data_IF_339833552593
#
_entry.id   IF_339833552593
#
_cell.length_a   1.000
_cell.length_b   1.000
_cell.length_c   1.000
_cell.angle_alpha   90.00
_cell.angle_beta   90.00
_cell.angle_gamma   90.00
#
_symmetry.space_group_name_H-M   'P 1'
#
loop_
_entity.id
_entity.type
_entity.pdbx_description
1 polymer ?
#
# COMPACT_ATOMS: atom_id res chain seq x y z
N UNK A 1 3.07 -24.63 1.72
CA UNK A 1 2.68 -23.48 2.66
C UNK A 1 1.12 -23.39 3.15
N UNK A 2 0.69 -23.36 4.16
CA UNK A 2 -0.43 -23.05 5.46
C UNK A 2 -1.77 -21.89 3.93
N UNK A 3 -2.49 -22.52 3.95
CA UNK A 3 -3.52 -21.24 3.40
C UNK A 3 -3.39 -19.93 3.77
N UNK A 4 -3.73 -19.38 5.01
CA UNK A 4 -2.97 -18.58 5.54
C UNK A 4 -1.81 -17.41 5.10
N UNK A 5 -0.92 -18.11 4.72
CA UNK A 5 0.52 -17.56 4.41
C UNK A 5 0.56 -17.10 2.84
N UNK A 6 -0.62 -18.20 2.33
CA UNK A 6 -0.84 -18.03 0.74
C UNK A 6 -1.99 -16.86 0.53
N UNK A 7 -3.34 -16.92 1.70
CA UNK A 7 -3.53 -15.35 1.12
C UNK A 7 -3.07 -14.03 1.55
N UNK A 8 -2.50 -13.93 2.65
CA UNK A 8 -1.55 -13.46 3.01
C UNK A 8 -0.73 -12.84 1.47
N UNK A 9 0.25 -13.69 1.08
CA UNK A 9 1.40 -13.22 0.25
C UNK A 9 0.03 -12.58 -0.95
N UNK A 10 -0.73 -13.40 -1.31
CA UNK A 10 -2.00 -12.42 -2.55
C UNK A 10 -2.73 -11.24 -2.05
N UNK A 11 -2.97 -10.57 -1.02
CA UNK A 11 -3.57 -9.61 -0.39
C UNK A 11 -2.05 -8.88 -0.16
N UNK A 12 -1.33 -8.96 0.11
CA UNK A 12 0.11 -8.11 0.01
C UNK A 12 0.60 -7.56 -1.11
N UNK A 13 0.24 -8.51 -2.51
CA UNK A 13 0.47 -8.40 -3.55
C UNK A 13 -0.95 -7.52 -4.41
N UNK A 14 -2.20 -7.20 -4.09
CA UNK A 14 -3.05 -6.89 -4.59
C UNK A 14 -3.27 -5.21 -4.03
N UNK A 15 -2.90 -5.10 -2.11
CA UNK A 15 -2.85 -3.83 -2.09
C UNK A 15 -1.60 -3.27 -2.50
N UNK A 16 -0.16 -3.73 -2.38
CA UNK A 16 0.86 -3.20 -3.54
C UNK A 16 1.10 -2.71 -4.67
N UNK A 17 0.10 -3.41 -5.39
CA UNK A 17 -0.17 -2.96 -6.67
C UNK A 17 -1.32 -1.52 -6.79
N UNK A 18 -2.16 -1.76 -5.67
CA UNK A 18 -3.11 -0.44 -5.78
C UNK A 18 -2.42 0.79 -5.19
N UNK A 19 -1.23 0.73 -3.80
CA UNK A 19 -0.59 1.45 -3.56
C UNK A 19 0.53 2.50 -4.63
N UNK A 20 1.00 1.50 -5.48
CA UNK A 20 1.67 1.93 -6.85
C UNK A 20 0.79 2.60 -7.68
N UNK A 21 -0.35 1.89 -7.85
CA UNK A 21 -1.30 3.23 -8.79
C UNK A 21 -1.63 4.23 -8.14
N UNK A 22 -1.67 3.96 -7.26
CA UNK A 22 -2.70 5.45 -6.60
C UNK A 22 -1.62 6.67 -6.41
N UNK A 23 -0.15 5.85 -6.21
CA UNK A 23 0.81 7.25 -6.06
C UNK A 23 1.05 7.70 -7.67
N UNK A 24 1.01 7.04 -8.24
CA UNK A 24 1.01 7.75 -10.10
C UNK A 24 0.06 8.20 -10.24
N UNK A 25 -1.26 8.14 -9.88
CA UNK A 25 -2.38 8.83 -9.83
C UNK A 25 -2.79 10.24 -9.25
N UNK A 26 -1.80 10.14 -8.19
CA UNK A 26 -1.54 11.43 -7.17
C UNK A 26 -0.35 12.25 -7.94
N UNK A 27 0.52 11.56 -8.40
CA UNK A 27 1.45 11.99 -8.76
C UNK A 27 1.20 13.18 -10.00
N UNK A 28 0.14 12.74 -10.84
CA UNK A 28 -0.53 13.18 -12.10
C UNK A 28 -1.78 14.41 -11.48
N UNK A 29 -2.58 13.80 -10.75
CA UNK A 29 -3.68 14.79 -10.16
C UNK A 29 -3.82 15.70 -9.10
N UNK A 30 -2.47 15.64 -8.26
CA UNK A 30 -3.01 16.42 -6.94
C UNK A 30 -2.22 17.72 -7.12
N UNK A 31 -2.79 18.74 -6.23
CA UNK A 31 -2.72 19.82 -6.23
C UNK A 31 -1.58 20.36 -5.11
N UNK A 32 -1.40 19.81 -4.32
CA UNK A 32 -0.49 19.95 -2.88
C UNK A 32 1.03 19.47 -3.45
N UNK A 33 1.57 20.09 -3.21
CA UNK A 33 3.49 19.62 -3.18
C UNK A 33 3.77 18.79 -2.20
N UNK A 34 2.80 18.62 -1.45
CA UNK A 34 3.56 17.52 -0.16
C UNK A 34 2.71 16.44 -0.54
N UNK A 35 1.45 16.47 -1.20
CA UNK A 35 1.05 15.20 -1.97
C UNK A 35 1.70 14.37 -2.40
N UNK A 36 2.27 15.17 -3.29
CA UNK A 36 3.08 14.57 -4.61
C UNK A 36 4.32 14.17 -4.53
N UNK A 37 4.54 14.62 -3.71
CA UNK A 37 6.57 13.98 -3.04
C UNK A 37 5.86 12.80 -1.98
N UNK A 38 4.76 12.67 -1.41
CA UNK A 38 4.55 11.49 -0.38
C UNK A 38 4.00 10.25 -1.29
N UNK A 39 3.60 10.64 -2.68
CA UNK A 39 2.82 10.01 -3.70
C UNK A 39 4.31 9.42 -4.47
N UNK A 40 5.40 10.28 -4.72
CA UNK A 40 6.44 9.84 -5.09
C UNK A 40 7.29 8.54 -4.14
N UNK A 41 7.47 9.00 -2.93
CA UNK A 41 8.21 8.11 -2.14
C UNK A 41 7.35 6.86 -2.16
N UNK A 42 5.90 6.76 -2.36
CA UNK A 42 4.57 5.66 -2.05
C UNK A 42 5.28 4.60 -3.19
N UNK A 43 5.02 5.34 -4.72
CA UNK A 43 5.38 4.60 -5.85
C UNK A 43 7.03 4.00 -5.74
N UNK A 44 7.85 4.64 -5.05
CA UNK A 44 9.26 3.31 -5.50
C UNK A 44 9.22 2.77 -4.01
N UNK A 45 8.81 3.42 -3.03
CA UNK A 45 9.00 2.00 -1.41
C UNK A 45 8.11 0.59 -2.02
N UNK A 46 6.79 0.94 -2.76
CA UNK A 46 6.07 -0.13 -2.65
C UNK A 46 6.53 -1.43 -4.28
N UNK A 47 7.23 -0.51 -4.82
CA UNK A 47 7.71 -1.35 -6.38
C UNK A 47 8.81 -1.84 -5.77
N UNK A 48 9.39 -1.56 -5.03
CA UNK A 48 10.74 -2.72 -4.59
C UNK A 48 10.23 -3.59 -3.68
N UNK A 49 8.98 -3.43 -3.14
CA UNK A 49 8.11 -4.18 -2.05
C UNK A 49 7.71 -5.30 -3.03
N UNK A 50 7.20 -5.00 -3.97
CA UNK A 50 6.16 -5.53 -4.77
C UNK A 50 7.60 -6.75 -5.37
N UNK A 51 8.51 -6.03 -5.69
CA UNK A 51 9.50 -7.35 -6.33
C UNK A 51 10.06 -8.22 -5.47
N UNK A 52 10.35 -7.39 -4.38
CA UNK A 52 10.80 -8.87 -3.43
C UNK A 52 9.98 -9.74 -2.71
N UNK A 53 8.60 -8.97 -2.94
CA UNK A 53 7.30 -10.21 -3.11
C UNK A 53 7.21 -11.32 -3.82
N UNK A 54 7.18 -10.68 -5.13
CA UNK A 54 7.39 -11.51 -6.42
C UNK A 54 8.29 -12.44 -6.24
N UNK A 55 9.58 -12.52 -5.69
CA UNK A 55 10.69 -13.33 -5.64
C UNK A 55 10.55 -14.22 -4.64
N UNK A 56 9.90 -14.26 -3.32
CA UNK A 56 9.25 -14.95 -2.20
C UNK A 56 8.40 -15.64 -3.30
N UNK A 57 7.04 -15.30 -3.49
CA UNK A 57 6.25 -15.85 -4.13
C UNK A 57 6.37 -17.12 -5.14
N UNK A 58 7.61 -16.59 -5.77
CA UNK A 58 8.26 -17.16 -7.36
C UNK A 58 8.89 -18.88 -6.55
N UNK A 59 9.76 -18.23 -5.36
CA UNK A 59 10.07 -19.39 -4.56
C UNK A 59 9.51 -20.42 -3.97
N UNK A 60 8.20 -19.98 -3.85
CA UNK A 60 7.52 -20.41 -2.98
C UNK A 60 6.47 -21.56 -3.65
N UNK A 61 6.40 -21.19 -5.17
CA UNK A 61 5.32 -21.49 -5.88
C UNK A 61 4.27 -21.21 -6.02
N UNK A 62 3.75 -20.13 -5.61
CA UNK A 62 2.24 -19.05 -5.13
C UNK A 62 2.53 -18.18 -6.52
N UNK A 63 1.16 -18.23 -7.81
CA UNK A 63 0.97 -17.80 -8.59
C UNK A 63 0.40 -16.00 -7.80
N UNK A 64 0.72 -14.93 -7.87
CA UNK A 64 0.02 -13.65 -7.42
C UNK A 64 -0.46 -12.95 -8.26
N UNK A 65 -1.18 -12.08 -7.80
CA UNK A 65 -2.33 -11.37 -8.98
C UNK A 65 -1.81 -10.47 -9.42
N UNK A 66 -1.73 -9.81 -10.74
CA UNK A 66 -0.90 -9.32 -11.90
C UNK A 66 -1.56 -7.19 -11.39
N UNK A 67 -2.12 -7.39 -10.23
CA UNK A 67 -2.32 -6.04 -10.34
C UNK A 67 -3.82 -5.76 -8.71
N UNK A 68 -4.09 -4.73 -8.90
CA UNK A 68 -5.59 -4.39 -7.64
C UNK A 68 -6.18 -5.65 -7.31
N UNK A 69 -6.85 -5.64 -6.28
CA UNK A 69 -8.06 -6.41 -6.95
C UNK A 69 -9.41 -5.31 -7.34
N UNK A 70 -10.34 -5.82 -7.37
CA UNK A 70 -11.79 -5.56 -8.30
C UNK A 70 -12.05 -4.51 -7.28
N UNK A 71 -12.00 -4.58 -6.02
CA UNK A 71 -12.90 -3.67 -4.90
C UNK A 71 -11.88 -2.46 -4.82
N UNK A 72 -10.33 -2.45 -5.23
CA UNK A 72 -9.33 -1.37 -5.24
C UNK A 72 -8.99 -0.59 -6.48
N UNK A 73 -9.42 -1.70 -7.50
CA UNK A 73 -9.55 -0.28 -8.88
C UNK A 73 -10.85 0.17 -9.23
N UNK A 74 -11.97 -0.36 -8.46
CA UNK A 74 -13.18 0.56 -8.10
C UNK A 74 -12.90 1.74 -7.54
N UNK A 75 -11.96 1.49 -6.54
CA UNK A 75 -11.71 3.05 -5.58
C UNK A 75 -10.75 3.49 -5.97
N UNK A 76 -9.71 3.02 -6.92
CA UNK A 76 -8.52 3.60 -7.75
C UNK A 76 -9.81 4.82 -8.93
N UNK A 77 -10.28 4.07 -9.29
CA UNK A 77 -11.18 4.61 -10.72
C UNK A 77 -11.92 6.10 -9.76
N UNK A 78 -12.63 5.94 -8.50
CA UNK A 78 -14.06 6.45 -8.18
C UNK A 78 -12.95 7.86 -7.89
N UNK A 79 -11.64 7.75 -7.22
CA UNK A 79 -10.37 8.35 -6.92
C UNK A 79 -10.03 9.42 -8.34
N UNK A 80 -10.10 8.84 -9.62
CA UNK A 80 -9.24 9.30 -10.17
C UNK A 80 -10.39 10.23 -10.76
N UNK A 81 -11.98 10.22 -10.29
CA UNK A 81 -13.52 10.95 -11.24
C UNK A 81 -12.98 12.19 -10.05
N UNK A 82 -12.51 12.20 -8.89
CA UNK A 82 -12.19 13.27 -8.23
C UNK A 82 -11.62 14.83 -8.40
N UNK A 83 -11.75 15.80 -8.23
CA UNK A 83 -11.19 17.10 -9.16
C UNK A 83 -10.24 17.62 -7.45
N UNK A 84 -11.46 18.76 -6.84
CA UNK A 84 -11.25 19.58 -6.20
C UNK A 84 -10.70 18.90 -4.64
N UNK A 85 -12.10 17.73 -4.40
CA UNK A 85 -11.11 16.81 -3.32
C UNK A 85 -10.09 15.97 -3.35
N UNK A 86 -9.36 15.91 -4.28
CA UNK A 86 -8.93 14.99 -4.79
C UNK A 86 -7.73 14.15 -3.73
N UNK A 87 -6.67 15.99 -2.99
CA UNK A 87 -5.88 15.79 -2.63
C UNK A 87 -6.16 14.89 -0.92
N UNK A 88 -7.39 15.60 -0.17
CA UNK A 88 -7.92 14.58 0.55
C UNK A 88 -8.32 13.67 0.68
N UNK A 89 -8.86 13.20 -0.34
CA UNK A 89 -9.36 11.65 -0.60
C UNK A 89 -8.09 10.92 -0.62
N UNK A 90 -7.48 10.71 -1.70
CA UNK A 90 -6.41 10.22 -1.63
C UNK A 90 -5.40 10.00 -0.34
N UNK A 91 -5.20 11.12 0.53
CA UNK A 91 -4.92 10.85 1.92
C UNK A 91 -5.58 10.25 2.61
N UNK A 92 -6.65 10.34 2.74
CA UNK A 92 -7.62 9.75 3.64
C UNK A 92 -7.70 8.01 3.39
N UNK A 93 -7.89 8.15 2.14
CA UNK A 93 -8.39 6.59 1.79
C UNK A 93 -6.86 5.62 1.19
N UNK A 94 -6.19 6.64 0.40
CA UNK A 94 -4.96 5.37 0.10
C UNK A 94 -4.00 5.77 1.18
N UNK A 95 -3.40 6.98 1.67
CA UNK A 95 -2.08 6.96 2.44
C UNK A 95 -2.30 6.68 3.76
N UNK A 96 -3.71 6.78 4.32
CA UNK A 96 -4.00 6.57 5.75
C UNK A 96 -4.93 4.86 5.45
N UNK A 97 -6.11 4.99 5.51
CA UNK A 97 -7.25 4.22 5.48
C UNK A 97 -6.57 2.80 5.15
N UNK A 98 -5.72 2.26 3.72
CA UNK A 98 -4.89 1.44 3.18
C UNK A 98 -3.83 1.04 3.79
N UNK A 99 -3.09 1.98 4.70
CA UNK A 99 -1.74 1.85 5.50
C UNK A 99 -2.38 1.25 6.66
N UNK A 100 -2.90 1.47 7.32
CA UNK A 100 -3.66 0.91 8.62
C UNK A 100 -4.29 -0.42 8.52
N UNK A 101 -4.65 -0.83 7.51
CA UNK A 101 -5.24 -1.97 6.95
C UNK A 101 -3.77 -2.87 6.77
N UNK A 102 -2.75 -2.50 5.94
CA UNK A 102 -1.63 -3.42 5.80
C UNK A 102 -0.55 -3.76 6.84
N UNK A 103 -0.42 -2.14 7.91
CA UNK A 103 0.14 -2.38 8.68
C UNK A 103 -0.29 -3.50 9.89
N UNK A 104 -2.05 -3.19 10.06
CA UNK A 104 -2.29 -4.68 10.83
C UNK A 104 -2.11 -6.03 9.85
N UNK A 105 -2.37 -5.81 8.50
CA UNK A 105 -1.74 -7.76 7.86
C UNK A 105 -0.40 -7.72 8.01
N UNK A 106 0.44 -6.61 8.00
CA UNK A 106 1.40 -7.59 7.97
C UNK A 106 2.08 -7.71 9.71
N UNK A 107 1.98 -6.72 10.47
CA UNK A 107 1.47 -7.22 11.93
C UNK A 107 1.50 -8.58 12.11
N UNK A 108 0.04 -9.33 11.96
CA UNK A 108 -0.44 -10.32 11.99
C UNK A 108 0.55 -11.29 11.36
N UNK A 109 1.02 -11.33 10.37
CA UNK A 109 1.38 -12.41 9.13
C UNK A 109 3.29 -12.20 10.20
N UNK A 110 3.48 -10.71 10.55
CA UNK A 110 4.80 -10.87 11.16
C UNK A 110 4.83 -12.40 12.46
N UNK A 111 3.91 -12.04 13.31
CA UNK A 111 3.86 -13.11 14.49
C UNK A 111 3.13 -14.55 14.21
N UNK A 112 2.06 -14.34 13.10
CA UNK A 112 1.43 -15.55 13.09
C UNK A 112 1.90 -16.39 12.23
N UNK A 113 2.60 -16.32 11.11
CA UNK A 113 2.67 -16.77 10.03
C UNK A 113 3.89 -18.39 10.25
N UNK A 114 3.78 -19.61 9.58
CA UNK A 114 3.95 -20.45 9.70
C UNK A 114 5.52 -21.27 9.09
N UNK A 115 5.12 -20.30 7.82
CA UNK A 115 6.34 -20.07 6.86
C UNK A 115 7.18 -18.74 7.57
N UNK A 116 8.39 -19.56 7.65
CA UNK A 116 9.74 -18.67 8.28
C UNK A 116 9.84 -17.63 7.15
N UNK A 117 9.67 -18.08 5.91
CA UNK A 117 10.01 -16.67 5.03
C UNK A 117 9.00 -15.75 4.87
N UNK A 118 7.63 -16.11 4.87
CA UNK A 118 6.70 -15.07 4.85
C UNK A 118 6.34 -14.24 5.65
N UNK A 119 7.17 -15.06 7.58
CA UNK A 119 7.21 -14.10 8.57
C UNK A 119 8.23 -13.19 8.56
N UNK A 120 9.51 -13.79 7.92
CA UNK A 120 10.56 -12.72 7.58
C UNK A 120 10.35 -11.74 6.54
N UNK A 121 9.67 -11.97 5.97
CA UNK A 121 9.37 -10.98 4.76
C UNK A 121 8.59 -9.54 5.42
N UNK A 122 7.80 -9.90 5.90
CA UNK A 122 6.07 -9.35 6.83
C UNK A 122 6.88 -8.86 7.83
N UNK A 123 8.22 -9.18 8.97
CA UNK A 123 8.72 -8.13 10.00
C UNK A 123 9.34 -7.15 9.26
N UNK A 124 10.04 -7.60 7.90
CA UNK A 124 11.64 -6.72 7.41
C UNK A 124 10.29 -5.70 6.83
N UNK A 125 9.32 -6.22 6.36
CA UNK A 125 8.61 -4.68 5.72
C UNK A 125 7.48 -4.06 6.65
N UNK A 126 7.67 -4.27 7.92
CA UNK A 126 6.36 -3.75 9.06
C UNK A 126 6.82 -2.31 9.23
N UNK A 127 8.28 -1.55 9.33
CA UNK A 127 8.35 -0.53 9.90
C UNK A 127 8.43 0.13 9.03
N UNK A 128 8.45 0.00 7.87
CA UNK A 128 7.94 1.19 6.36
C UNK A 128 7.19 1.16 6.71
N UNK A 129 6.03 -0.02 6.69
CA UNK A 129 4.37 0.81 6.17
C UNK A 129 4.18 1.81 8.00
N UNK A 130 4.71 1.08 8.83
CA UNK A 130 4.51 2.03 10.36
C UNK A 130 5.09 3.69 9.58
N UNK A 131 6.25 3.44 9.58
CA UNK A 131 6.61 4.97 8.72
C UNK A 131 5.51 5.64 8.24
N UNK A 132 5.43 5.03 6.79
CA UNK A 132 4.74 5.76 5.49
C UNK A 132 3.20 6.11 6.13
N UNK A 133 2.55 5.04 7.13
CA UNK A 133 0.97 5.45 7.83
C UNK A 133 0.94 6.76 9.04
N UNK A 134 2.60 7.12 9.11
CA UNK A 134 3.10 8.09 10.28
C UNK A 134 3.04 9.25 9.45
N UNK A 135 3.79 9.11 8.26
CA UNK A 135 3.76 10.58 7.32
C UNK A 135 2.27 10.95 6.60
N UNK A 136 1.98 9.65 6.00
CA UNK A 136 0.22 9.76 6.06
C UNK A 136 -0.66 10.48 7.00
N UNK A 137 -0.36 10.19 8.37
CA UNK A 137 -1.45 11.21 9.62
C UNK A 137 -0.90 12.62 9.54
N UNK A 138 0.35 12.81 9.58
CA UNK A 138 1.02 14.27 9.43
C UNK A 138 0.89 14.48 8.25
N UNK A 139 0.61 14.19 7.14
CA UNK A 139 0.16 14.62 5.41
C UNK A 139 -1.58 15.19 5.29
N UNK A 140 -2.37 13.97 6.34
CA UNK A 140 -3.68 14.48 6.37
C UNK A 140 -4.20 15.53 7.36
N UNK A 141 -2.93 16.31 8.48
CA UNK A 141 -3.55 17.47 9.33
C UNK A 141 -2.96 18.40 8.64
N UNK A 142 -2.33 18.64 7.53
CA UNK A 142 -1.89 19.25 6.54
C UNK A 142 -3.01 20.51 5.76
N UNK A 143 -3.16 19.01 5.02
CA UNK A 143 -4.48 18.73 3.76
C UNK A 143 -5.51 19.51 4.28
N UNK A 144 -5.81 19.13 5.75
CA UNK A 144 -7.03 19.64 5.92
C UNK A 144 -7.14 21.12 6.75
N UNK A 145 -6.31 21.53 6.73
CA UNK A 145 -5.73 22.65 7.44
C UNK A 145 -5.55 23.92 6.46
N UNK A 146 -5.39 23.29 5.13
CA UNK A 146 -5.40 24.45 3.86
C UNK A 146 -6.76 25.29 3.14
N UNK A 147 -7.20 25.76 4.39
CA UNK A 147 -8.77 26.30 4.35
C UNK A 147 -8.56 27.93 3.66
#
# INVERSE_FOLDING_TARGET
MASADEAFLKKAAEAGHAEVEAGKLAKQKASSADVKTFAEHMVTDHTKVNDELNALATNKGVELPAGPSSAQQAELKALGEESEEFDKQYVDRMAVTAHEEAVNMFKDASETSEDVDVKTFAKKTLPSLESHLDMAKSLKTKVGSDK
#
